data_IF_140889073478
#
_entry.id   IF_140889073478
#
_cell.length_a   1.000
_cell.length_b   1.000
_cell.length_c   1.000
_cell.angle_alpha   90.00
_cell.angle_beta   90.00
_cell.angle_gamma   90.00
#
_symmetry.space_group_name_H-M   'P 1'
#
loop_
_entity.id
_entity.type
_entity.pdbx_description
1 polymer ?
#
# COMPACT_ATOMS: atom_id res chain seq x y z
N UNK A 1 69.36 -23.24 3.93
CA UNK A 1 68.84 -23.64 5.44
C UNK A 1 67.94 -25.12 4.95
N UNK A 2 67.27 -26.10 6.59
CA UNK A 2 67.22 -27.31 6.42
C UNK A 2 65.80 -26.98 6.80
N UNK A 3 64.94 -28.09 6.91
CA UNK A 3 63.63 -28.24 7.01
C UNK A 3 63.94 -28.95 8.67
N UNK A 4 63.49 -28.12 9.51
CA UNK A 4 63.39 -28.55 10.87
C UNK A 4 62.27 -29.89 11.20
N UNK A 5 61.29 -29.94 10.00
CA UNK A 5 60.32 -31.03 9.95
C UNK A 5 61.10 -32.42 10.12
N UNK A 6 61.39 -32.36 8.85
CA UNK A 6 61.82 -33.50 7.50
C UNK A 6 63.13 -33.94 7.22
N UNK A 7 64.25 -32.70 7.59
CA UNK A 7 65.78 -32.42 7.57
C UNK A 7 65.85 -32.37 6.01
N UNK A 8 65.05 -31.88 5.42
CA UNK A 8 65.21 -31.91 4.00
C UNK A 8 66.01 -30.22 3.41
N UNK A 9 67.20 -30.11 2.96
CA UNK A 9 68.33 -29.09 2.66
C UNK A 9 68.19 -28.46 1.29
N UNK A 10 66.82 -28.56 0.45
CA UNK A 10 67.44 -27.49 -1.20
C UNK A 10 66.10 -27.37 -0.99
N UNK A 11 65.15 -26.87 -0.25
CA UNK A 11 63.56 -26.42 -0.41
C UNK A 11 63.36 -24.99 -0.19
N UNK A 12 62.53 -24.48 -1.17
CA UNK A 12 62.15 -23.21 -0.31
C UNK A 12 61.15 -23.14 0.87
N UNK A 13 61.51 -22.52 2.41
CA UNK A 13 61.27 -22.34 3.32
C UNK A 13 59.61 -21.61 3.42
N UNK A 14 58.58 -21.71 3.46
CA UNK A 14 57.30 -21.04 3.98
C UNK A 14 57.36 -21.65 4.82
N UNK A 15 56.71 -20.56 5.82
CA UNK A 15 56.78 -20.29 7.27
C UNK A 15 57.78 -20.72 7.87
N UNK A 16 58.72 -20.99 7.56
CA UNK A 16 59.98 -21.83 8.28
C UNK A 16 59.80 -23.44 8.08
N UNK A 17 59.19 -23.93 7.84
CA UNK A 17 59.73 -25.14 7.22
C UNK A 17 59.36 -25.55 5.70
N UNK A 18 59.51 -26.47 4.88
CA UNK A 18 59.45 -27.17 3.67
C UNK A 18 58.50 -27.02 2.93
N UNK A 19 57.95 -26.61 1.65
CA UNK A 19 56.69 -26.68 1.01
C UNK A 19 55.66 -28.22 1.26
N UNK A 20 56.94 -29.31 0.90
CA UNK A 20 55.40 -30.30 1.44
C UNK A 20 55.50 -30.77 2.58
N UNK A 21 56.15 -30.29 3.76
CA UNK A 21 55.44 -30.28 5.28
C UNK A 21 54.55 -29.46 5.32
N UNK A 22 54.74 -27.97 4.68
CA UNK A 22 53.43 -27.33 4.73
C UNK A 22 52.43 -27.52 4.03
N UNK A 23 52.39 -28.61 3.13
CA UNK A 23 51.26 -28.31 2.03
C UNK A 23 50.29 -29.68 2.99
N UNK A 24 50.88 -30.48 3.99
CA UNK A 24 51.20 -31.65 4.67
C UNK A 24 49.93 -31.40 5.82
N UNK A 25 50.21 -30.18 6.41
CA UNK A 25 49.70 -29.84 7.68
C UNK A 25 48.67 -28.59 7.43
N UNK A 26 48.72 -27.88 6.13
CA UNK A 26 48.14 -26.79 5.81
C UNK A 26 46.45 -27.10 5.53
N UNK A 27 45.59 -26.67 6.82
CA UNK A 27 44.19 -26.69 6.20
C UNK A 27 43.39 -25.52 5.47
N UNK A 28 42.69 -25.85 4.44
CA UNK A 28 41.90 -25.13 3.21
C UNK A 28 40.85 -24.21 3.82
N UNK A 29 39.75 -24.94 5.04
CA UNK A 29 38.72 -23.83 5.65
C UNK A 29 39.18 -24.27 6.75
N UNK A 30 38.65 -23.20 7.94
CA UNK A 30 37.55 -23.40 8.92
C UNK A 30 36.39 -22.71 9.53
N UNK A 31 35.87 -24.31 10.18
CA UNK A 31 34.66 -23.83 10.39
C UNK A 31 34.20 -24.45 11.65
N UNK A 32 32.87 -22.93 12.27
CA UNK A 32 32.42 -23.47 13.55
C UNK A 32 32.25 -24.90 13.69
N UNK A 33 32.03 -25.57 14.84
CA UNK A 33 30.84 -26.55 15.27
C UNK A 33 29.85 -26.66 15.02
N UNK A 34 29.31 -25.76 15.54
CA UNK A 34 27.85 -25.31 15.95
C UNK A 34 27.29 -23.75 15.34
N UNK A 35 26.17 -23.78 14.16
CA UNK A 35 25.90 -22.52 13.63
C UNK A 35 24.79 -22.55 14.01
N UNK A 36 24.10 -21.07 14.23
CA UNK A 36 22.38 -20.61 14.51
C UNK A 36 21.88 -19.94 13.21
N UNK A 37 20.90 -19.97 13.09
CA UNK A 37 20.36 -19.12 11.73
C UNK A 37 18.59 -19.01 12.65
N UNK A 38 18.30 -17.90 13.06
CA UNK A 38 17.05 -17.63 13.24
C UNK A 38 15.90 -16.89 12.26
N UNK A 39 14.65 -17.55 11.98
CA UNK A 39 13.69 -17.43 11.03
C UNK A 39 12.58 -17.40 11.98
N UNK A 40 11.99 -16.32 11.18
CA UNK A 40 10.19 -15.79 11.47
C UNK A 40 9.54 -17.34 11.40
N UNK A 41 8.79 -17.60 13.01
CA UNK A 41 7.92 -18.45 12.92
C UNK A 41 6.45 -18.32 11.84
N UNK A 42 6.36 -17.44 11.39
CA UNK A 42 5.10 -16.47 10.80
C UNK A 42 5.18 -16.11 9.75
N UNK A 43 6.27 -16.15 9.23
CA UNK A 43 6.52 -15.45 7.86
C UNK A 43 8.30 -15.60 7.46
N UNK A 44 8.42 -16.65 7.75
CA UNK A 44 9.96 -17.28 7.24
C UNK A 44 10.86 -16.15 6.90
N UNK A 45 10.67 -15.11 7.50
CA UNK A 45 11.73 -13.57 7.40
C UNK A 45 13.31 -14.33 8.01
N UNK A 46 14.48 -14.21 7.75
CA UNK A 46 15.82 -14.22 8.35
C UNK A 46 16.00 -13.16 9.36
N UNK A 47 16.93 -13.81 10.27
CA UNK A 47 17.67 -12.59 10.90
C UNK A 47 18.83 -12.26 10.45
N UNK A 48 19.40 -11.44 10.00
CA UNK A 48 20.67 -11.16 9.76
C UNK A 48 21.41 -10.25 10.82
N UNK A 49 22.36 -10.27 11.72
CA UNK A 49 22.78 -9.62 12.57
C UNK A 49 21.41 -8.65 13.79
N UNK A 50 21.25 -8.02 13.23
CA UNK A 50 19.53 -7.26 14.15
C UNK A 50 18.34 -6.97 13.18
N UNK A 51 18.45 -7.67 11.86
CA UNK A 51 17.55 -6.74 11.21
C UNK A 51 17.01 -8.31 10.63
N UNK A 52 15.49 -8.29 10.57
CA UNK A 52 14.78 -9.02 9.72
C UNK A 52 14.97 -9.04 8.34
N UNK A 53 14.85 -9.84 7.51
CA UNK A 53 15.02 -9.74 6.18
C UNK A 53 13.94 -10.79 5.41
N UNK A 54 13.09 -10.26 4.13
CA UNK A 54 12.22 -11.07 3.24
C UNK A 54 12.98 -12.18 3.20
N UNK A 55 12.91 -13.62 3.37
CA UNK A 55 13.53 -14.43 2.56
C UNK A 55 12.19 -15.75 2.11
N UNK A 56 12.48 -16.12 0.80
CA UNK A 56 11.69 -17.20 0.22
C UNK A 56 12.54 -18.43 0.12
N UNK A 57 13.64 -18.35 0.72
CA UNK A 57 14.31 -19.73 0.83
C UNK A 57 13.65 -21.09 1.80
N UNK A 58 13.96 -21.71 1.41
CA UNK A 58 13.96 -23.31 2.21
C UNK A 58 14.69 -22.98 3.34
N UNK A 59 14.29 -24.40 4.30
CA UNK A 59 15.40 -24.49 5.23
C UNK A 59 16.39 -25.15 4.97
N UNK A 60 16.72 -25.88 3.92
CA UNK A 60 17.80 -26.70 3.52
C UNK A 60 18.71 -25.37 2.95
N UNK A 61 18.14 -24.64 1.94
CA UNK A 61 18.85 -23.74 1.54
C UNK A 61 19.33 -22.87 2.24
N UNK A 62 18.74 -22.33 3.66
CA UNK A 62 19.43 -21.70 4.68
C UNK A 62 20.67 -22.06 5.23
N UNK A 63 20.53 -23.72 5.38
CA UNK A 63 21.01 -24.29 6.24
C UNK A 63 22.48 -24.15 5.61
N UNK A 64 22.40 -24.72 4.20
CA UNK A 64 23.61 -24.35 3.13
C UNK A 64 24.41 -22.98 3.22
N UNK A 65 23.30 -22.05 3.19
CA UNK A 65 23.74 -20.39 3.40
C UNK A 65 24.51 -19.99 4.45
N UNK A 66 23.86 -20.84 5.91
CA UNK A 66 24.57 -20.40 6.96
C UNK A 66 26.37 -20.73 7.21
N UNK A 67 26.06 -22.06 6.65
CA UNK A 67 27.76 -22.61 6.00
C UNK A 67 28.53 -21.89 5.29
N UNK A 68 28.09 -21.88 3.94
CA UNK A 68 29.01 -20.73 3.04
C UNK A 68 29.17 -19.49 3.76
N UNK A 69 28.30 -18.84 5.02
CA UNK A 69 28.84 -17.50 4.99
C UNK A 69 29.82 -17.12 6.52
N UNK A 70 29.91 -18.79 6.98
CA UNK A 70 30.69 -18.87 7.58
C UNK A 70 31.58 -20.22 8.09
N UNK A 71 32.25 -20.50 7.12
CA UNK A 71 33.45 -20.82 6.99
C UNK A 71 34.87 -19.51 6.86
N UNK A 72 35.80 -20.06 7.13
CA UNK A 72 37.12 -19.00 6.74
C UNK A 72 37.94 -19.59 5.96
N UNK A 73 38.63 -19.44 5.06
CA UNK A 73 39.87 -19.96 4.29
C UNK A 73 41.18 -18.98 4.44
N UNK A 74 41.93 -19.82 4.35
CA UNK A 74 43.80 -19.04 4.45
C UNK A 74 43.92 -18.48 3.35
N UNK A 75 44.65 -17.44 3.26
CA UNK A 75 45.19 -16.69 2.05
C UNK A 75 45.76 -17.39 1.38
N UNK A 76 46.81 -18.43 1.18
CA UNK A 76 47.58 -19.55 0.79
C UNK A 76 46.55 -20.18 -0.04
N UNK A 77 45.51 -20.11 0.12
CA UNK A 77 44.85 -21.20 -0.33
C UNK A 77 43.95 -20.28 -1.69
N UNK A 78 44.34 -21.36 -3.01
CA UNK A 78 43.74 -20.71 -4.34
C UNK A 78 42.76 -21.69 -5.16
N UNK A 79 41.89 -21.22 -5.76
CA UNK A 79 40.96 -22.74 -6.10
C UNK A 79 40.03 -23.15 -5.64
N UNK A 80 39.63 -22.53 -4.21
CA UNK A 80 39.10 -23.01 -3.28
C UNK A 80 37.18 -23.36 -3.92
N UNK A 81 36.82 -24.86 -3.69
CA UNK A 81 35.49 -25.08 -4.02
C UNK A 81 34.92 -26.04 -3.21
N UNK A 82 33.85 -25.34 -2.37
CA UNK A 82 33.57 -26.10 -0.71
C UNK A 82 31.59 -26.12 -1.97
N UNK A 83 31.47 -27.44 -0.78
CA UNK A 83 30.16 -28.16 -1.10
C UNK A 83 29.26 -28.42 0.21
N UNK A 84 27.89 -28.56 0.30
CA UNK A 84 27.51 -28.63 1.58
C UNK A 84 26.51 -29.88 1.20
N UNK A 85 26.36 -30.72 2.18
CA UNK A 85 25.58 -31.94 2.37
C UNK A 85 24.75 -32.19 3.63
N UNK A 86 23.76 -32.23 3.43
CA UNK A 86 22.61 -32.56 4.87
C UNK A 86 22.60 -33.94 4.96
N UNK A 87 23.47 -34.70 6.15
CA UNK A 87 23.09 -36.00 6.31
C UNK A 87 22.07 -36.26 7.05
N UNK A 88 21.75 -35.72 8.11
CA UNK A 88 20.24 -36.06 8.84
C UNK A 88 19.92 -34.79 9.85
N UNK A 89 18.84 -34.62 10.16
CA UNK A 89 17.34 -33.51 10.27
C UNK A 89 17.18 -34.05 11.53
N UNK A 90 17.23 -33.69 13.03
CA UNK A 90 17.00 -33.73 14.02
C UNK A 90 15.89 -32.95 14.73
N UNK A 91 14.70 -32.50 14.39
CA UNK A 91 14.47 -31.31 14.89
C UNK A 91 14.77 -30.42 14.00
N UNK A 92 15.24 -29.65 14.96
CA UNK A 92 15.65 -28.29 14.19
C UNK A 92 17.15 -28.06 14.15
N UNK A 93 17.68 -29.08 14.04
CA UNK A 93 19.10 -29.48 13.95
C UNK A 93 19.56 -29.92 12.80
N UNK A 94 20.37 -29.69 11.96
CA UNK A 94 20.76 -30.15 10.34
C UNK A 94 22.36 -30.56 10.79
N UNK A 95 22.68 -31.82 10.63
CA UNK A 95 24.16 -32.38 10.67
C UNK A 95 24.26 -32.20 9.32
N UNK A 96 25.31 -31.08 8.98
CA UNK A 96 26.08 -31.49 7.68
C UNK A 96 27.80 -31.44 7.57
N UNK A 97 27.83 -32.03 6.51
CA UNK A 97 29.20 -32.56 5.84
C UNK A 97 29.41 -31.89 5.22
N UNK A 98 30.50 -30.62 5.26
CA UNK A 98 31.40 -29.90 4.51
C UNK A 98 32.81 -30.53 3.37
N UNK A 99 32.38 -30.91 2.02
CA UNK A 99 33.52 -30.63 1.34
C UNK A 99 34.16 -29.82 1.10
N UNK A 100 35.39 -29.60 0.81
CA UNK A 100 36.35 -28.21 0.28
C UNK A 100 37.49 -28.73 -0.36
N UNK A 101 37.85 -28.53 -1.47
CA UNK A 101 38.68 -28.59 -2.39
C UNK A 101 39.60 -27.51 -2.66
N UNK A 102 40.92 -27.58 -2.43
CA UNK A 102 41.55 -26.38 -2.75
C UNK A 102 42.82 -26.76 -3.09
N UNK A 103 43.80 -25.36 -3.97
CA UNK A 103 44.81 -25.60 -4.28
C UNK A 103 45.96 -24.73 -3.11
N UNK A 104 47.06 -25.87 -2.80
CA UNK A 104 48.04 -24.81 -1.91
C UNK A 104 49.27 -25.27 -2.51
N UNK A 105 50.30 -24.33 -2.53
CA UNK A 105 51.38 -24.45 -3.25
C UNK A 105 51.34 -25.23 -4.32
N UNK A 106 50.46 -25.31 -5.78
CA UNK A 106 50.45 -26.47 -6.34
C UNK A 106 50.17 -27.64 -6.46
N UNK A 107 49.66 -27.73 -4.98
CA UNK A 107 48.98 -29.69 -4.54
C UNK A 107 47.62 -29.01 -4.45
N UNK A 108 46.62 -29.93 -4.93
CA UNK A 108 45.09 -30.44 -4.67
C UNK A 108 44.80 -30.83 -3.23
N UNK A 109 44.83 -29.96 -2.34
CA UNK A 109 43.88 -30.63 -0.96
C UNK A 109 42.79 -30.41 -0.64
N UNK A 110 42.29 -32.06 -0.27
CA UNK A 110 40.64 -32.37 -0.09
C UNK A 110 40.24 -32.28 1.76
N UNK A 111 39.77 -32.04 1.91
CA UNK A 111 39.02 -31.58 3.25
C UNK A 111 37.56 -31.93 3.48
N UNK A 112 37.53 -32.95 4.79
CA UNK A 112 36.05 -33.14 5.06
C UNK A 112 35.90 -32.47 6.33
N UNK A 113 34.59 -31.66 6.43
CA UNK A 113 34.36 -31.04 8.12
C UNK A 113 32.55 -31.76 8.26
N UNK A 114 32.75 -31.51 9.32
CA UNK A 114 31.08 -31.37 10.24
C UNK A 114 30.74 -30.52 10.79
N UNK A 115 29.79 -30.20 10.76
CA UNK A 115 28.84 -28.75 11.69
C UNK A 115 27.86 -28.93 12.00
N UNK A 116 26.94 -28.60 12.50
CA UNK A 116 25.34 -28.67 13.19
C UNK A 116 25.06 -27.17 12.48
N UNK A 117 23.86 -27.21 12.27
CA UNK A 117 22.80 -26.36 12.01
C UNK A 117 22.03 -26.03 12.37
N UNK A 118 21.53 -25.40 13.58
CA UNK A 118 20.60 -25.36 14.12
C UNK A 118 19.40 -24.25 13.83
N UNK A 119 17.97 -24.28 13.19
CA UNK A 119 17.28 -23.46 13.05
C UNK A 119 16.33 -22.81 13.90
N UNK A 120 16.41 -21.83 14.85
CA UNK A 120 15.77 -21.12 15.44
C UNK A 120 14.58 -20.60 15.37
N UNK A 121 13.11 -20.68 15.58
CA UNK A 121 12.01 -20.51 15.71
C UNK A 121 11.96 -19.56 16.36
N UNK A 122 11.44 -18.04 15.98
CA UNK A 122 11.50 -16.82 16.81
C UNK A 122 9.97 -15.98 15.94
N UNK A 123 9.60 -14.91 16.52
CA UNK A 123 9.09 -13.56 15.62
C UNK A 123 9.60 -12.32 15.80
N UNK A 124 8.96 -12.10 14.68
CA UNK A 124 9.85 -11.20 13.95
C UNK A 124 8.94 -9.86 14.28
N UNK A 125 9.63 -8.27 14.55
CA UNK A 125 8.72 -7.66 15.09
C UNK A 125 7.34 -7.34 14.32
N UNK A 126 7.29 -7.33 13.31
CA UNK A 126 5.67 -7.43 12.03
C UNK A 126 5.04 -7.89 12.32
N UNK A 127 5.21 -9.64 12.15
CA UNK A 127 4.23 -10.52 12.82
C UNK A 127 3.76 -10.40 13.88
N UNK A 128 4.79 -9.77 15.45
CA UNK A 128 4.32 -9.41 16.71
C UNK A 128 3.38 -8.47 16.54
N UNK A 129 3.62 -7.10 16.07
CA UNK A 129 2.86 -5.83 15.86
C UNK A 129 1.36 -6.52 15.10
N UNK A 130 1.74 -7.56 14.13
CA UNK A 130 0.31 -8.12 13.88
C UNK A 130 -0.56 -8.87 14.74
N UNK A 131 0.30 -9.86 15.28
CA UNK A 131 -0.47 -10.44 16.30
C UNK A 131 -0.98 -9.76 17.42
N UNK A 132 -0.94 -8.82 17.75
CA UNK A 132 -1.02 -7.87 18.55
C UNK A 132 -2.14 -6.85 18.91
N UNK A 133 -2.64 -7.05 17.27
CA UNK A 133 -3.27 -5.67 16.85
C UNK A 133 -2.61 -4.34 16.74
N UNK A 134 -1.74 -4.06 16.68
CA UNK A 134 -0.76 -2.93 16.33
C UNK A 134 -1.50 -1.89 15.14
N UNK A 135 -1.79 -0.82 15.84
CA UNK A 135 -1.83 0.36 14.25
C UNK A 135 -1.29 1.38 14.74
N UNK A 136 -0.42 2.18 13.41
CA UNK A 136 -0.30 3.36 13.74
C UNK A 136 -1.44 4.63 13.18
N UNK A 137 -2.20 3.95 12.49
CA UNK A 137 -3.00 5.45 11.69
C UNK A 137 -4.65 4.26 11.73
N UNK A 138 -5.49 5.39 11.85
CA UNK A 138 -6.62 4.99 11.91
C UNK A 138 -7.25 6.13 10.92
N UNK A 139 -8.08 5.60 9.47
CA UNK A 139 -8.67 6.20 8.80
C UNK A 139 -10.15 6.30 9.21
N UNK A 140 -10.58 7.22 9.69
CA UNK A 140 -12.21 7.50 10.13
C UNK A 140 -13.00 8.31 8.75
N UNK A 141 -13.86 7.20 7.89
CA UNK A 141 -15.13 8.04 7.12
C UNK A 141 -15.94 8.40 7.28
N UNK A 142 -15.83 9.52 7.00
CA UNK A 142 -18.07 10.30 7.47
C UNK A 142 -18.15 11.39 6.24
N UNK A 143 -19.67 11.89 6.49
CA UNK A 143 -20.04 12.83 5.21
C UNK A 143 -20.10 14.19 6.14
N UNK A 144 -20.21 15.39 4.98
CA UNK A 144 -20.27 16.07 5.66
C UNK A 144 -22.33 16.63 5.55
N UNK A 145 -22.72 17.46 7.04
CA UNK A 145 -24.25 17.48 7.00
C UNK A 145 -25.27 16.02 7.74
N UNK A 146 -24.21 14.83 6.65
CA UNK A 146 -25.43 13.90 6.59
C UNK A 146 -24.99 12.69 7.09
N UNK A 147 -25.31 11.61 7.21
CA UNK A 147 -24.17 10.00 7.51
C UNK A 147 -23.83 9.39 5.91
N UNK A 148 -22.90 8.77 5.93
CA UNK A 148 -22.47 7.91 4.89
C UNK A 148 -23.79 6.92 4.47
N UNK A 149 -23.78 6.95 3.11
CA UNK A 149 -25.21 5.94 2.66
C UNK A 149 -24.45 4.55 2.84
N UNK A 150 -25.32 3.40 3.45
CA UNK A 150 -24.61 1.95 3.07
C UNK A 150 -23.99 1.67 1.84
N UNK A 151 -24.41 1.82 0.44
CA UNK A 151 -23.64 1.95 -0.91
C UNK A 151 -22.50 2.52 -0.75
N UNK A 152 -22.51 3.83 -0.20
CA UNK A 152 -20.56 4.36 0.11
C UNK A 152 -19.98 3.83 0.81
N UNK A 153 -20.08 3.44 1.84
CA UNK A 153 -19.54 3.03 3.25
C UNK A 153 -19.18 0.91 2.25
N UNK A 154 -20.22 0.87 1.83
CA UNK A 154 -19.59 -1.03 1.31
C UNK A 154 -18.41 -0.22 -0.06
N UNK A 155 -19.08 0.78 -0.99
CA UNK A 155 -17.35 1.03 -1.74
C UNK A 155 -16.34 1.19 -1.35
N UNK A 156 -16.30 2.01 -0.25
CA UNK A 156 -14.73 2.50 0.58
C UNK A 156 -14.68 1.34 0.83
N UNK A 157 -15.06 0.29 1.55
CA UNK A 157 -14.96 -1.04 2.27
C UNK A 157 -14.02 -2.04 0.98
N UNK A 158 -14.51 -2.33 -0.13
CA UNK A 158 -14.00 -2.64 -1.37
C UNK A 158 -13.31 -2.15 -1.98
N UNK A 159 -12.86 -0.71 -1.83
CA UNK A 159 -11.54 -0.26 -2.35
C UNK A 159 -10.19 0.14 -1.42
N UNK A 160 -10.33 -0.61 -0.36
CA UNK A 160 -10.02 -0.41 1.19
C UNK A 160 -9.03 -1.72 0.72
N UNK A 161 -10.10 -3.08 0.49
CA UNK A 161 -9.71 -4.50 0.86
C UNK A 161 -8.86 -5.27 -0.28
N UNK A 162 -9.14 -4.32 -1.30
CA UNK A 162 -8.62 -4.31 -3.29
C UNK A 162 -7.47 -3.51 -2.96
N UNK A 163 -7.07 -2.68 -2.03
CA UNK A 163 -5.47 -2.24 -2.00
C UNK A 163 -4.65 -2.77 -1.38
N UNK A 164 -5.17 -2.65 0.18
CA UNK A 164 -4.37 -3.82 0.58
C UNK A 164 -3.61 -4.77 0.30
N UNK A 165 -4.14 -5.97 -0.42
CA UNK A 165 -3.90 -6.75 -1.05
C UNK A 165 -2.71 -6.82 -1.55
N UNK A 166 -3.08 -5.19 -2.39
CA UNK A 166 -2.15 -4.96 -3.53
C UNK A 166 -0.95 -4.63 -2.72
N UNK A 167 -0.79 -3.92 -1.41
CA UNK A 167 0.45 -3.00 -0.85
C UNK A 167 1.10 -4.23 0.08
N UNK A 168 0.36 -4.85 0.90
CA UNK A 168 0.67 -6.32 1.74
C UNK A 168 1.69 -7.05 1.09
N UNK A 169 1.85 -7.23 -0.49
CA UNK A 169 2.95 -7.54 -0.68
C UNK A 169 3.58 -6.82 -0.33
N UNK A 170 4.60 -5.89 -0.56
CA UNK A 170 5.61 -4.88 -0.28
C UNK A 170 5.72 -4.53 1.25
N UNK A 171 4.80 -4.56 1.46
CA UNK A 171 4.97 -4.13 3.05
C UNK A 171 3.58 -4.87 3.99
N UNK A 172 4.66 -5.85 4.52
CA UNK A 172 3.92 -6.38 5.81
C UNK A 172 2.73 -5.65 6.59
N UNK A 173 3.37 -4.81 7.71
CA UNK A 173 2.48 -3.91 7.96
C UNK A 173 1.19 -3.13 7.13
N UNK A 174 1.12 -3.39 5.73
CA UNK A 174 0.51 -2.95 5.09
C UNK A 174 -1.41 -3.82 5.28
N UNK A 175 -1.94 -4.04 6.52
CA UNK A 175 -2.92 -4.59 6.76
C UNK A 175 -3.88 -3.72 7.68
N UNK A 176 -5.32 -4.13 7.94
CA UNK A 176 -6.30 -3.58 8.38
C UNK A 176 -6.56 -4.26 10.08
N UNK A 177 -6.27 -4.08 11.06
CA UNK A 177 -5.85 -4.28 12.52
C UNK A 177 -7.77 -4.41 12.92
N UNK A 178 -8.61 -3.54 12.50
CA UNK A 178 -9.54 -3.28 12.76
C UNK A 178 -10.36 -2.64 12.23
N UNK A 179 -11.94 -2.87 12.65
CA UNK A 179 -13.09 -1.98 11.88
C UNK A 179 -13.78 -1.80 13.18
N UNK A 180 -14.14 -0.85 13.04
CA UNK A 180 -15.15 -0.07 13.89
C UNK A 180 -16.31 0.80 13.22
N UNK A 181 -17.16 -0.22 13.12
CA UNK A 181 -18.67 0.83 12.84
C UNK A 181 -19.54 1.65 13.63
N UNK A 182 -19.60 3.10 13.42
CA UNK A 182 -20.45 3.76 14.54
C UNK A 182 -21.29 4.43 13.57
N UNK A 183 -22.20 5.15 14.09
CA UNK A 183 -23.62 6.28 13.61
C UNK A 183 -22.67 7.22 12.77
N UNK A 184 -21.92 7.77 12.44
CA UNK A 184 -21.22 9.24 12.16
C UNK A 184 -20.33 8.01 10.93
N UNK A 185 -20.21 6.68 10.87
CA UNK A 185 -19.72 6.61 10.11
C UNK A 185 -18.45 4.90 10.21
N UNK A 186 -17.55 5.14 9.48
CA UNK A 186 -16.77 3.33 10.08
C UNK A 186 -15.07 4.06 10.24
N UNK A 187 -14.51 3.19 11.03
CA UNK A 187 -12.97 3.59 11.44
C UNK A 187 -12.89 2.50 11.01
N UNK A 188 -10.98 2.72 10.41
CA UNK A 188 -10.26 1.23 9.62
C UNK A 188 -8.74 1.73 10.39
N UNK A 189 -8.83 0.78 11.57
CA UNK A 189 -7.41 0.97 12.11
C UNK A 189 -6.53 0.49 11.11
N UNK A 190 -5.33 0.90 10.68
CA UNK A 190 -4.06 0.40 9.86
C UNK A 190 -2.80 0.43 10.44
N UNK A 191 -2.22 -0.81 9.92
CA UNK A 191 -0.70 -1.10 10.60
C UNK A 191 0.07 -0.31 10.63
N UNK A 192 -0.05 0.55 9.25
CA UNK A 192 1.18 1.33 8.41
C UNK A 192 0.57 2.53 8.15
N UNK A 193 1.38 3.84 8.69
CA UNK A 193 0.98 5.13 8.63
C UNK A 193 1.35 5.40 6.80
N UNK A 194 2.13 4.91 6.01
CA UNK A 194 2.33 4.95 4.65
C UNK A 194 1.18 4.20 4.00
N UNK A 195 0.72 2.45 4.89
CA UNK A 195 -0.12 2.19 4.37
C UNK A 195 -1.72 2.77 3.64
N UNK A 196 -1.96 3.63 5.25
CA UNK A 196 -2.90 4.63 5.73
C UNK A 196 -3.32 5.50 4.15
N UNK A 197 -2.16 6.13 4.31
CA UNK A 197 -2.15 7.70 3.10
C UNK A 197 -2.37 6.92 2.15
N UNK A 198 -1.49 5.79 1.52
CA UNK A 198 -2.28 5.12 0.00
C UNK A 198 -3.68 4.59 0.38
N UNK A 199 -4.09 4.09 0.57
CA UNK A 199 -5.81 4.04 0.99
C UNK A 199 -6.92 5.05 0.86
N UNK A 200 -6.46 6.20 1.67
CA UNK A 200 -6.83 7.40 1.71
C UNK A 200 -7.04 7.91 0.73
N UNK A 201 -5.49 7.95 -0.35
CA UNK A 201 -5.72 8.47 -1.68
C UNK A 201 -6.60 7.55 -2.90
N UNK A 202 -6.08 6.51 -2.56
CA UNK A 202 -7.46 5.19 -3.57
C UNK A 202 -9.20 5.74 -3.18
N UNK A 203 -9.52 6.21 -1.96
CA UNK A 203 -10.79 6.30 -1.76
C UNK A 203 -10.67 7.71 -1.71
N UNK A 204 -10.82 8.42 -1.96
CA UNK A 204 -10.39 9.56 -2.19
C UNK A 204 -10.72 10.26 -3.56
N UNK A 205 -9.55 9.18 -4.27
CA UNK A 205 -9.74 9.83 -6.03
C UNK A 205 -10.89 8.92 -6.26
N UNK A 206 -11.87 7.92 -6.21
CA UNK A 206 -12.70 7.13 -6.49
C UNK A 206 -14.31 8.18 -5.92
N UNK A 207 -13.97 8.28 -4.43
CA UNK A 207 -15.32 9.00 -3.52
C UNK A 207 -15.25 10.94 -3.15
N UNK A 208 -13.99 11.07 -4.10
CA UNK A 208 -14.09 12.49 -3.69
C UNK A 208 -13.47 12.80 -1.90
N UNK A 209 -13.89 14.35 -1.85
CA UNK A 209 -14.17 14.61 -0.11
C UNK A 209 -12.89 15.60 0.29
N UNK A 210 -12.81 15.82 1.60
CA UNK A 210 -12.13 16.36 2.12
C UNK A 210 -10.89 15.53 3.21
N UNK A 211 -10.12 15.39 3.28
CA UNK A 211 -9.09 14.83 3.97
C UNK A 211 -8.36 15.69 5.10
N UNK A 212 -8.52 15.26 6.31
CA UNK A 212 -7.66 16.18 7.29
C UNK A 212 -6.62 14.76 7.98
N UNK A 213 -5.51 15.06 8.22
CA UNK A 213 -4.56 14.58 8.96
C UNK A 213 -4.72 14.78 10.88
N UNK A 214 -4.57 13.91 11.43
CA UNK A 214 -4.78 14.89 12.73
C UNK A 214 -3.49 13.61 13.62
N UNK A 215 -2.00 13.89 13.92
CA UNK A 215 -1.41 13.38 15.12
C UNK A 215 -1.83 13.32 16.48
N UNK A 216 -1.77 11.77 17.04
CA UNK A 216 -2.05 12.18 18.46
C UNK A 216 -1.04 11.13 19.12
N UNK A 217 -0.39 12.10 20.32
CA UNK A 217 0.69 11.63 21.15
C UNK A 217 0.24 10.10 21.66
N UNK A 218 0.69 9.18 21.92
CA UNK A 218 -0.12 7.66 22.48
C UNK A 218 1.15 7.44 23.49
N UNK A 219 2.51 7.84 23.33
CA UNK A 219 3.36 7.67 24.37
C UNK A 219 4.83 8.14 24.03
N UNK A 220 5.83 7.34 24.49
CA UNK A 220 7.00 7.94 24.77
C UNK A 220 8.02 6.89 24.25
N UNK A 221 8.92 6.52 23.14
CA UNK A 221 9.93 5.25 23.12
C UNK A 221 10.90 5.53 23.75
N UNK A 222 11.01 5.44 25.18
CA UNK A 222 11.88 5.72 26.42
C UNK A 222 13.46 4.78 25.99
N UNK A 223 13.36 4.07 25.16
CA UNK A 223 15.07 3.55 24.63
C UNK A 223 15.49 4.54 23.48
N UNK A 224 14.64 5.45 23.05
CA UNK A 224 15.17 6.23 21.51
C UNK A 224 14.92 7.70 22.10
N UNK A 225 14.26 8.11 23.20
CA UNK A 225 13.90 9.19 23.77
C UNK A 225 12.25 9.79 22.75
N UNK A 226 12.05 9.38 22.05
CA UNK A 226 11.20 10.23 21.16
C UNK A 226 9.23 10.18 21.37
N UNK A 227 8.56 11.08 21.11
CA UNK A 227 7.24 10.42 21.07
C UNK A 227 6.86 9.37 20.06
N UNK A 228 5.63 9.37 20.41
CA UNK A 228 5.17 8.51 19.51
C UNK A 228 3.59 8.39 18.89
N UNK A 229 3.73 8.97 18.11
CA UNK A 229 2.60 9.37 17.35
C UNK A 229 1.58 8.06 16.22
N UNK A 230 0.55 8.50 16.84
CA UNK A 230 -0.88 7.80 15.72
C UNK A 230 -1.50 8.97 15.07
N UNK A 231 -1.71 8.87 13.52
CA UNK A 231 -2.03 9.56 13.11
C UNK A 231 -3.85 9.11 12.50
N UNK A 232 -4.71 10.10 12.98
CA UNK A 232 -6.51 9.87 12.47
C UNK A 232 -6.22 10.56 11.30
N UNK A 233 -6.67 9.84 10.46
CA UNK A 233 -6.98 10.65 9.04
C UNK A 233 -8.26 10.69 8.74
N UNK A 234 -9.00 11.86 8.97
CA UNK A 234 -10.70 11.67 8.13
C UNK A 234 -10.74 12.39 7.00
N UNK A 235 -11.90 11.61 6.09
CA UNK A 235 -12.57 11.42 5.10
C UNK A 235 -13.12 11.81 5.18
N UNK A 236 -13.94 13.26 4.58
CA UNK A 236 -15.52 13.53 4.62
C UNK A 236 -15.81 13.83 3.55
N UNK A 237 -16.95 12.37 2.81
CA UNK A 237 -17.39 12.57 1.86
C UNK A 237 -18.34 13.46 1.94
N UNK A 238 -18.30 14.06 0.26
CA UNK A 238 -19.32 15.44 -0.15
C UNK A 238 -20.80 15.72 0.47
N UNK A 239 -21.61 16.20 1.12
CA UNK A 239 -23.23 16.50 1.11
C UNK A 239 -23.91 16.13 -0.07
N UNK A 240 -23.04 16.69 -1.25
CA UNK A 240 -23.80 16.38 -2.49
C UNK A 240 -23.57 15.28 -3.14
N UNK A 241 -24.25 14.23 -3.98
CA UNK A 241 -23.94 13.14 -5.08
C UNK A 241 -23.89 13.66 -6.55
N UNK A 242 -23.47 12.52 -7.41
CA UNK A 242 -23.98 12.85 -8.81
C UNK A 242 -25.23 13.10 -8.98
N UNK A 243 -25.44 14.03 -10.22
CA UNK A 243 -26.51 14.25 -10.91
C UNK A 243 -27.26 15.82 -9.61
N UNK A 244 -26.54 15.73 -8.30
CA UNK A 244 -27.16 17.08 -7.10
C UNK A 244 -26.58 18.17 -8.33
N UNK A 245 -27.58 19.23 -7.85
CA UNK A 245 -27.21 20.72 -8.22
C UNK A 245 -26.62 21.74 -7.08
N UNK A 246 -25.43 22.34 -7.29
CA UNK A 246 -24.59 23.13 -6.45
C UNK A 246 -24.55 24.43 -7.16
N UNK A 247 -24.23 25.44 -5.87
CA UNK A 247 -23.75 26.91 -6.33
C UNK A 247 -21.97 26.83 -6.07
N UNK A 248 -21.64 27.25 -6.69
CA UNK A 248 -19.94 28.44 -6.37
C UNK A 248 -20.06 29.43 -6.99
N UNK A 249 -19.74 30.62 -6.47
CA UNK A 249 -19.29 31.67 -6.88
C UNK A 249 -20.75 32.61 -7.60
N UNK A 250 -21.39 32.23 -7.45
CA UNK A 250 -23.00 32.81 -7.71
C UNK A 250 -23.34 31.86 -9.06
N UNK A 251 -22.78 31.29 -9.92
CA UNK A 251 -22.44 30.24 -10.49
C UNK A 251 -23.42 28.55 -10.60
N UNK A 252 -24.40 28.27 -10.90
CA UNK A 252 -25.19 26.88 -10.42
C UNK A 252 -24.67 26.12 -11.49
N UNK A 253 -24.35 24.74 -10.89
CA UNK A 253 -24.03 24.04 -11.98
C UNK A 253 -25.10 22.52 -11.27
N UNK A 254 -24.84 21.40 -12.40
CA UNK A 254 -25.28 20.16 -12.10
C UNK A 254 -24.20 19.23 -12.02
N UNK A 255 -23.41 18.40 -10.77
CA UNK A 255 -22.34 17.77 -10.62
C UNK A 255 -22.84 16.54 -11.44
N UNK A 256 -21.80 16.23 -12.13
CA UNK A 256 -21.40 15.73 -13.54
C UNK A 256 -20.63 14.00 -12.70
N UNK A 257 -19.88 14.56 -11.92
CA UNK A 257 -18.99 13.72 -11.05
C UNK A 257 -17.75 14.45 -10.78
N UNK A 258 -17.00 13.50 -9.72
CA UNK A 258 -15.69 14.21 -9.24
C UNK A 258 -14.80 13.16 -8.81
N UNK A 259 -13.47 13.28 -8.89
CA UNK A 259 -12.08 12.85 -8.64
C UNK A 259 -11.66 13.45 -7.55
N UNK A 260 -10.25 12.51 -7.16
CA UNK A 260 -9.85 13.10 -5.97
C UNK A 260 -8.91 14.44 -5.82
N UNK A 261 -9.09 15.28 -7.19
CA UNK A 261 -8.68 16.63 -7.58
C UNK A 261 -9.72 18.10 -7.54
N UNK A 262 -10.93 17.36 -8.29
CA UNK A 262 -12.00 18.17 -8.43
C UNK A 262 -13.43 17.83 -9.01
N UNK A 263 -14.64 18.53 -8.28
CA UNK A 263 -15.70 18.47 -9.24
C UNK A 263 -16.11 19.29 -10.45
N UNK A 264 -16.50 18.17 -10.90
CA UNK A 264 -17.27 18.49 -12.57
C UNK A 264 -18.24 18.63 -12.51
N UNK A 265 -18.60 19.75 -13.18
CA UNK A 265 -20.25 20.34 -13.15
C UNK A 265 -20.61 20.87 -14.48
N UNK A 266 -21.66 20.92 -14.95
CA UNK A 266 -22.62 21.01 -16.37
C UNK A 266 -23.28 22.28 -15.76
N UNK A 267 -22.74 23.61 -15.93
CA UNK A 267 -23.64 24.73 -16.00
C UNK A 267 -25.07 24.73 -16.23
N UNK A 268 -25.58 25.95 -15.43
CA UNK A 268 -27.56 25.48 -15.85
C UNK A 268 -27.81 26.41 -16.92
N UNK A 269 -26.85 27.14 -16.63
CA UNK A 269 -27.40 28.41 -17.99
C UNK A 269 -26.70 28.38 -19.06
N UNK A 270 -25.60 28.46 -19.19
CA UNK A 270 -24.56 28.27 -20.64
C UNK A 270 -24.35 26.93 -20.87
N UNK A 271 -24.83 25.85 -20.23
CA UNK A 271 -24.86 24.11 -20.31
C UNK A 271 -22.86 24.27 -20.44
N UNK A 272 -22.12 24.60 -20.15
CA UNK A 272 -20.42 24.47 -20.27
C UNK A 272 -20.06 23.57 -19.52
N UNK A 273 -19.30 22.67 -19.69
CA UNK A 273 -18.44 22.03 -18.35
C UNK A 273 -17.25 22.53 -17.63
N UNK A 274 -17.75 22.88 -16.17
CA UNK A 274 -16.48 23.60 -15.81
C UNK A 274 -16.41 22.61 -14.41
N UNK A 275 -15.12 23.19 -13.52
CA UNK A 275 -14.77 22.33 -12.45
C UNK A 275 -14.35 23.10 -10.73
N UNK A 276 -14.47 22.33 -9.96
CA UNK A 276 -13.99 23.63 -8.77
C UNK A 276 -13.32 22.42 -8.05
N UNK A 277 -12.03 22.76 -7.67
CA UNK A 277 -11.27 22.49 -7.00
C UNK A 277 -11.88 22.24 -5.62
N UNK A 278 -11.18 20.66 -4.92
CA UNK A 278 -11.60 20.19 -3.59
C UNK A 278 -11.49 21.37 -2.14
N UNK A 279 -10.30 21.95 -2.55
CA UNK A 279 -9.60 22.75 -1.33
C UNK A 279 -10.79 24.08 -1.45
N UNK A 280 -11.81 24.58 -2.48
CA UNK A 280 -12.89 25.16 -1.95
C UNK A 280 -14.12 25.13 -1.57
N UNK A 281 -14.31 23.57 -1.36
CA UNK A 281 -15.62 22.77 -0.97
C UNK A 281 -16.13 24.02 0.02
N UNK A 282 -15.76 24.09 1.03
CA UNK A 282 -16.34 25.43 2.09
C UNK A 282 -17.41 26.34 1.32
N UNK A 283 -16.85 26.82 0.15
CA UNK A 283 -17.63 27.79 -0.61
C UNK A 283 -18.57 27.48 -1.40
N UNK A 284 -19.15 26.27 -1.34
CA UNK A 284 -20.05 25.57 -2.26
C UNK A 284 -20.83 25.07 -1.33
N UNK A 285 -22.31 25.30 -2.29
CA UNK A 285 -23.73 25.52 -1.31
C UNK A 285 -24.41 24.23 -2.65
N UNK A 286 -25.25 23.22 -1.84
CA UNK A 286 -26.08 22.61 -2.21
C UNK A 286 -27.63 23.45 -2.31
N UNK A 287 -27.57 23.36 -3.53
CA UNK A 287 -29.05 24.14 -3.79
C UNK A 287 -30.51 23.35 -4.52
N UNK A 288 -30.08 22.53 -5.28
CA UNK A 288 -31.14 21.21 -5.09
C UNK A 288 -30.11 19.81 -5.62
N UNK A 289 -31.26 18.71 -5.55
CA UNK A 289 -30.75 17.50 -5.22
C UNK A 289 -31.62 16.99 -6.32
N UNK A 290 -30.79 15.63 -6.83
CA UNK A 290 -31.51 15.03 -8.22
C UNK A 290 -32.77 14.44 -7.54
N UNK A 291 -33.60 14.22 -6.52
CA UNK A 291 -34.74 14.04 -6.51
C UNK A 291 -35.92 15.13 -6.51
N UNK A 292 -35.17 16.29 -6.78
CA UNK A 292 -35.97 17.07 -7.01
C UNK A 292 -36.02 18.09 -8.96
N UNK A 293 -35.62 16.79 -9.67
CA UNK A 293 -35.94 16.84 -10.85
C UNK A 293 -36.79 16.28 -11.41
N UNK A 294 -38.21 17.09 -11.92
CA UNK A 294 -39.77 17.05 -12.60
C UNK A 294 -39.61 16.95 -13.55
N UNK A 295 -40.27 16.37 -14.78
CA UNK A 295 -40.64 15.64 -15.79
C UNK A 295 -42.14 16.71 -16.54
N UNK A 296 -41.64 17.35 -17.48
CA UNK A 296 -42.57 18.27 -18.50
C UNK A 296 -42.27 18.42 -19.91
N UNK A 297 -43.42 19.19 -20.29
CA UNK A 297 -43.14 19.12 -21.97
C UNK A 297 -43.79 20.77 -22.18
N UNK A 298 -42.98 20.70 -23.85
CA UNK A 298 -42.76 21.55 -24.44
C UNK A 298 -44.32 22.05 -25.05
N UNK A 299 -44.63 23.27 -24.49
CA UNK A 299 -45.82 23.64 -25.10
C UNK A 299 -46.23 24.95 -26.38
N UNK A 300 -44.91 25.62 -26.60
CA UNK A 300 -44.75 26.57 -27.52
C UNK A 300 -42.84 26.49 -28.04
N UNK A 301 -43.18 27.27 -28.48
CA UNK A 301 -41.32 27.43 -29.37
C UNK A 301 -41.23 28.51 -30.20
N UNK A 302 -40.49 29.62 -29.80
CA UNK A 302 -40.40 30.80 -30.79
C UNK A 302 -38.89 30.72 -30.48
N UNK A 303 -38.04 31.61 -31.88
CA UNK A 303 -36.76 31.71 -32.31
C UNK A 303 -35.94 31.92 -31.40
N UNK A 304 -36.45 32.53 -30.17
CA UNK A 304 -35.58 32.91 -28.68
C UNK A 304 -35.85 32.11 -27.21
N UNK A 305 -37.48 31.68 -27.27
CA UNK A 305 -37.83 31.32 -26.06
C UNK A 305 -38.38 30.17 -26.45
N UNK A 306 -38.42 29.16 -25.33
CA UNK A 306 -39.30 27.36 -25.18
C UNK A 306 -40.05 27.66 -24.35
N UNK A 307 -41.61 27.29 -24.24
CA UNK A 307 -42.64 27.65 -23.12
C UNK A 307 -42.68 26.35 -22.92
N UNK A 308 -42.81 25.91 -21.43
CA UNK A 308 -42.62 24.80 -20.67
C UNK A 308 -43.63 24.76 -19.76
N UNK A 309 -44.93 23.72 -19.53
CA UNK A 309 -45.55 23.89 -18.16
C UNK A 309 -44.51 23.90 -16.87
N UNK A 310 -44.56 24.56 -15.94
CA UNK A 310 -44.63 24.57 -14.78
C UNK A 310 -44.65 23.16 -13.86
N UNK A 311 -44.28 22.33 -13.19
CA UNK A 311 -44.72 20.99 -13.17
C UNK A 311 -45.63 20.65 -11.83
N UNK A 312 -45.43 22.20 -11.20
CA UNK A 312 -46.31 21.93 -10.04
C UNK A 312 -47.78 22.67 -10.36
N UNK A 313 -47.39 23.74 -10.60
CA UNK A 313 -48.48 24.62 -11.30
C UNK A 313 -49.16 24.78 -12.06
N UNK A 314 -48.60 24.06 -13.27
CA UNK A 314 -48.98 23.51 -14.80
C UNK A 314 -49.09 25.22 -15.23
N UNK A 315 -48.96 26.29 -15.00
CA UNK A 315 -48.56 27.65 -16.00
C UNK A 315 -47.65 27.52 -16.76
N UNK A 316 -47.57 28.51 -17.92
CA UNK A 316 -47.02 28.38 -18.93
C UNK A 316 -45.38 29.05 -18.29
N UNK A 317 -44.80 28.78 -18.57
CA UNK A 317 -43.13 29.22 -18.34
C UNK A 317 -42.17 29.29 -19.79
N UNK A 318 -41.56 30.83 -19.83
CA UNK A 318 -40.62 31.24 -20.53
C UNK A 318 -39.39 30.84 -20.39
N UNK A 319 -38.69 30.06 -20.90
CA UNK A 319 -37.41 29.74 -20.62
C UNK A 319 -36.36 30.30 -22.18
N UNK A 320 -35.32 31.02 -22.39
CA UNK A 320 -34.79 31.12 -23.08
C UNK A 320 -33.91 30.01 -23.64
N UNK A 321 -33.90 30.33 -25.11
CA UNK A 321 -33.28 28.96 -25.88
C UNK A 321 -31.65 29.33 -25.65
N UNK A 322 -30.99 28.09 -25.54
CA UNK A 322 -29.58 28.12 -25.64
C UNK A 322 -28.97 27.09 -26.70
N UNK A 323 -28.03 26.77 -26.93
CA UNK A 323 -27.69 25.72 -27.79
C UNK A 323 -27.97 24.39 -28.28
N UNK A 324 -28.40 24.13 -26.57
CA UNK A 324 -29.04 22.25 -26.25
C UNK A 324 -30.83 22.75 -26.20
N UNK A 325 -31.22 23.15 -26.07
CA UNK A 325 -32.67 23.67 -26.29
C UNK A 325 -33.35 24.29 -27.43
N UNK A 326 -32.20 24.59 -28.53
CA UNK A 326 -32.74 24.79 -29.49
C UNK A 326 -33.32 23.76 -30.15
N UNK A 327 -32.70 22.15 -30.12
CA UNK A 327 -33.47 21.21 -30.98
C UNK A 327 -34.95 20.66 -30.50
N UNK A 328 -35.36 21.00 -29.12
CA UNK A 328 -36.80 20.63 -28.75
C UNK A 328 -37.55 21.40 -29.64
N UNK A 329 -38.86 20.59 -29.92
CA UNK A 329 -39.83 20.52 -30.01
C UNK A 329 -41.21 20.54 -29.49
N UNK A 330 -42.35 20.83 -29.79
CA UNK A 330 -43.84 21.67 -29.44
C UNK A 330 -44.16 19.82 -29.07
N UNK A 331 -44.38 19.35 -27.45
CA UNK A 331 -44.48 18.19 -27.11
C UNK A 331 -43.74 17.50 -26.88
N UNK A 332 -42.39 17.58 -26.67
CA UNK A 332 -41.36 16.85 -26.17
C UNK A 332 -41.32 17.10 -24.54
N UNK A 333 -40.94 15.89 -24.14
CA UNK A 333 -40.31 15.34 -22.76
C UNK A 333 -38.96 16.60 -22.18
N UNK A 334 -39.41 17.25 -21.27
CA UNK A 334 -38.06 17.84 -20.75
C UNK A 334 -37.77 17.58 -19.17
N UNK A 335 -36.38 17.38 -18.97
CA UNK A 335 -36.42 17.59 -17.40
C UNK A 335 -36.10 18.81 -16.69
N UNK A 336 -36.49 19.03 -16.00
CA UNK A 336 -36.13 20.30 -15.43
C UNK A 336 -35.84 20.78 -13.87
N UNK A 337 -35.14 21.44 -13.23
CA UNK A 337 -35.05 21.96 -11.96
C UNK A 337 -35.73 23.03 -11.54
N UNK A 338 -36.42 23.20 -10.28
CA UNK A 338 -36.35 24.87 -9.80
C UNK A 338 -35.62 24.84 -9.12
N UNK A 339 -34.75 26.24 -8.94
CA UNK A 339 -33.83 26.44 -7.68
C UNK A 339 -34.02 28.19 -7.89
N UNK A 340 -35.07 28.25 -6.80
CA UNK A 340 -34.77 29.88 -6.25
C UNK A 340 -35.90 30.64 -7.20
N UNK A 341 -36.67 29.59 -7.43
CA UNK A 341 -38.37 30.04 -8.16
C UNK A 341 -37.77 30.49 -9.92
N UNK A 342 -36.51 29.87 -10.23
CA UNK A 342 -35.98 29.70 -11.60
C UNK A 342 -35.95 28.36 -11.91
N UNK A 343 -36.69 28.03 -13.20
CA UNK A 343 -36.49 26.42 -13.88
C UNK A 343 -35.43 26.73 -14.54
N UNK A 344 -34.59 25.29 -14.60
CA UNK A 344 -33.73 24.81 -15.57
C UNK A 344 -33.92 23.95 -16.45
N UNK A 345 -34.12 23.83 -17.53
CA UNK A 345 -33.78 22.55 -18.34
C UNK A 345 -32.87 21.79 -18.61
N UNK A 346 -32.84 20.69 -18.25
CA UNK A 346 -31.45 19.81 -18.20
C UNK A 346 -31.23 18.99 -19.54
N UNK A 347 -30.05 18.93 -19.42
CA UNK A 347 -29.63 18.53 -20.74
C UNK A 347 -30.08 16.58 -21.03
N UNK A 348 -30.81 16.70 -22.16
CA UNK A 348 -31.44 15.31 -22.31
C UNK A 348 -31.13 14.31 -23.07
N UNK A 349 -29.63 14.70 -23.92
CA UNK A 349 -28.86 13.96 -24.47
C UNK A 349 -27.58 12.92 -23.63
N UNK A 350 -27.71 12.95 -22.24
CA UNK A 350 -26.60 11.99 -21.33
C UNK A 350 -27.52 10.96 -21.30
N UNK A 351 -28.58 10.33 -21.05
CA UNK A 351 -29.16 9.15 -20.66
C UNK A 351 -28.41 8.07 -21.28
#
# INVERSE_FOLDING_TARGET
>A
MFCPRCGSEDQELYEGICTSCFVKEAKIITIPQDLEVTICAHCSSLLKGIKWEDSELSEEELVTLAVMENYETPSYVQDLEVSVEILTIRGSIYECIIHAEGNVMGTMIIEEHTTNVKIKKDVCPDCSKYASGYFESVIQIRADKRFPSTKELQTVDQIIRAKIGSLSVKNRMAYVSDVSVIKEGVDYYIGSYKAARKLTTAVKDVMGGVVQESPRLVGRDKSRGKDLYRIWISIRLPDFQKDDFIEYENRKGQVKGFDGKKILLNDLESQDVWSVLWREYNKIKVVARSSDIKTTSVTSKTPRTIQILHPDTYQPVDINLNAETSDLEIGDEVKVVEIEDILYILNTRNI
#
